data_IF_593832618679
#
_entry.id   IF_593832618679
#
_cell.length_a   1.000
_cell.length_b   1.000
_cell.length_c   1.000
_cell.angle_alpha   90.00
_cell.angle_beta   90.00
_cell.angle_gamma   90.00
#
_symmetry.space_group_name_H-M   'P 1'
#
loop_
_entity.id
_entity.type
_entity.pdbx_description
1 polymer ?
#
# COMPACT_ATOMS: atom_id res chain seq x y z
N UNK A 1 -6.91 -15.63 -14.65
CA UNK A 1 -6.09 -14.18 -15.50
C UNK A 1 -6.47 -13.68 -14.45
N UNK A 2 -5.32 -12.75 -14.63
CA UNK A 2 -5.21 -11.05 -13.15
C UNK A 2 -6.20 -10.32 -13.52
N UNK A 3 -6.68 -9.86 -12.66
CA UNK A 3 -7.79 -8.96 -12.83
C UNK A 3 -7.51 -7.63 -13.41
N UNK A 4 -6.32 -6.97 -13.12
CA UNK A 4 -5.40 -5.90 -13.75
C UNK A 4 -4.80 -5.96 -15.24
N UNK A 5 -5.30 -7.06 -15.99
CA UNK A 5 -5.10 -7.81 -17.28
C UNK A 5 -5.87 -7.96 -18.05
N UNK A 6 -7.79 -7.81 -17.50
CA UNK A 6 -8.28 -8.18 -17.90
C UNK A 6 -9.43 -6.76 -18.56
N UNK A 7 -10.24 -6.85 -19.65
CA UNK A 7 -10.35 -5.81 -20.18
C UNK A 7 -11.63 -4.92 -19.53
N UNK A 8 -12.25 -5.91 -18.76
CA UNK A 8 -13.38 -5.17 -17.77
C UNK A 8 -12.74 -4.41 -16.36
N UNK A 9 -11.53 -4.53 -16.45
CA UNK A 9 -10.73 -3.43 -15.89
C UNK A 9 -10.86 -2.45 -15.45
N UNK A 10 -11.58 -1.56 -14.49
CA UNK A 10 -11.55 -0.46 -14.74
C UNK A 10 -10.32 0.54 -13.89
N UNK A 11 -9.67 1.23 -14.48
CA UNK A 11 -8.28 1.69 -13.94
C UNK A 11 -8.83 3.03 -12.90
N UNK A 12 -8.15 3.76 -11.77
CA UNK A 12 -8.50 4.48 -10.92
C UNK A 12 -7.07 5.17 -11.01
N UNK A 13 -6.74 6.49 -11.62
CA UNK A 13 -6.07 7.81 -11.57
C UNK A 13 -6.37 9.04 -10.95
N UNK A 14 -7.13 8.98 -10.54
CA UNK A 14 -8.34 10.10 -9.75
C UNK A 14 -8.57 9.75 -8.22
N UNK A 15 -9.13 10.98 -7.43
CA UNK A 15 -9.80 10.48 -5.96
C UNK A 15 -8.45 11.17 -5.08
N UNK A 16 -7.75 11.21 -5.23
CA UNK A 16 -6.50 11.65 -4.36
C UNK A 16 -6.09 13.38 -4.87
N UNK A 17 -6.80 14.33 -5.82
CA UNK A 17 -7.18 15.52 -6.07
C UNK A 17 -5.51 16.38 -6.01
N UNK A 18 -4.48 15.06 -6.56
CA UNK A 18 -3.31 15.51 -6.39
C UNK A 18 -2.65 15.83 -5.07
N UNK A 19 -3.14 15.38 -4.07
CA UNK A 19 -2.43 15.30 -2.66
C UNK A 19 -1.93 13.87 -2.24
N UNK A 20 -0.61 13.94 -1.89
CA UNK A 20 -0.06 12.47 -1.05
C UNK A 20 -1.17 12.42 0.42
N UNK A 21 -0.98 11.51 0.48
CA UNK A 21 -1.43 11.23 2.09
C UNK A 21 -0.17 11.79 3.51
N UNK A 22 -0.85 12.63 4.20
CA UNK A 22 -0.51 13.27 5.24
C UNK A 22 -0.41 12.84 6.69
N UNK A 23 0.49 12.83 7.40
CA UNK A 23 -0.05 13.25 8.73
C UNK A 23 -1.16 13.16 9.16
N UNK A 24 -1.74 12.29 10.28
CA UNK A 24 -3.38 12.21 11.03
C UNK A 24 -4.54 12.74 10.04
N UNK A 25 -4.26 12.70 8.54
CA UNK A 25 -5.36 12.84 7.81
C UNK A 25 -6.28 11.60 7.78
N UNK A 26 -5.58 10.82 7.75
CA UNK A 26 -6.08 9.02 8.04
C UNK A 26 -7.90 8.83 9.15
N UNK A 27 -6.17 9.80 10.44
CA UNK A 27 -7.26 9.58 11.47
C UNK A 27 -8.01 10.28 11.66
N UNK A 28 -8.24 11.83 11.02
CA UNK A 28 -9.06 12.37 11.34
C UNK A 28 -10.29 11.96 9.88
N UNK A 29 -10.42 11.31 9.31
CA UNK A 29 -11.24 10.85 8.27
C UNK A 29 -11.76 9.96 8.90
N UNK A 30 -10.71 8.78 9.40
CA UNK A 30 -11.73 7.94 9.90
C UNK A 30 -12.70 7.87 11.47
N UNK A 31 -11.86 8.51 11.73
CA UNK A 31 -13.31 9.60 13.57
C UNK A 31 -13.69 10.08 13.03
N UNK A 32 -14.14 10.68 11.58
CA UNK A 32 -15.60 11.10 11.40
C UNK A 32 -16.11 10.44 10.74
N UNK A 33 -15.92 9.10 10.21
CA UNK A 33 -17.37 7.93 10.00
C UNK A 33 -16.81 6.65 10.90
N UNK A 34 -16.45 7.15 12.29
CA UNK A 34 -16.36 5.58 12.98
C UNK A 34 -17.91 5.38 13.53
N UNK A 35 -18.75 6.16 13.18
CA UNK A 35 -20.09 5.91 14.23
C UNK A 35 -20.96 5.22 12.56
N UNK A 36 -20.04 5.33 11.19
CA UNK A 36 -21.05 5.21 9.98
C UNK A 36 -21.13 6.58 9.21
N UNK A 37 -21.32 7.00 8.56
CA UNK A 37 -21.13 8.51 8.08
C UNK A 37 -21.44 8.47 6.33
N UNK A 38 -22.44 9.70 6.04
CA UNK A 38 -22.76 10.13 4.42
C UNK A 38 -21.13 10.19 4.06
N UNK A 39 -21.01 9.97 2.74
CA UNK A 39 -19.74 10.15 1.84
C UNK A 39 -19.91 11.88 1.94
N UNK A 40 -21.17 12.50 1.29
CA UNK A 40 -20.84 14.03 1.67
C UNK A 40 -20.12 14.95 2.64
N UNK A 41 -19.82 14.21 3.88
CA UNK A 41 -19.30 14.80 4.77
C UNK A 41 -18.20 15.40 4.20
N UNK A 42 -17.59 15.17 3.35
CA UNK A 42 -16.35 15.07 2.66
C UNK A 42 -16.54 15.86 1.56
N UNK A 43 -17.49 16.16 1.01
CA UNK A 43 -17.79 17.59 0.23
C UNK A 43 -18.46 18.19 0.50
N UNK A 44 -19.00 18.91 1.44
CA UNK A 44 -20.48 19.11 2.29
C UNK A 44 -19.46 21.01 2.59
N UNK A 45 -20.44 22.22 2.49
CA UNK A 45 -19.78 23.20 2.87
C UNK A 45 -18.74 23.26 4.44
N UNK A 46 -19.25 22.59 5.42
CA UNK A 46 -18.85 22.68 6.42
C UNK A 46 -17.43 21.61 6.50
N UNK A 47 -17.15 20.56 5.77
CA UNK A 47 -16.12 20.29 5.68
C UNK A 47 -14.76 20.54 6.31
N UNK A 48 -15.02 22.07 5.41
CA UNK A 48 -13.39 22.91 5.80
C UNK A 48 -13.12 22.73 7.33
N UNK A 49 -14.13 23.39 7.96
CA UNK A 49 -14.16 23.42 9.34
C UNK A 49 -14.01 22.07 9.91
N UNK A 50 -14.82 20.77 9.69
CA UNK A 50 -14.74 19.42 9.70
C UNK A 50 -13.37 19.07 10.37
N UNK A 51 -12.37 19.46 9.08
CA UNK A 51 -11.40 18.33 8.83
C UNK A 51 -10.05 19.54 9.09
N UNK A 52 -10.48 20.79 9.06
CA UNK A 52 -9.38 21.65 8.98
C UNK A 52 -8.87 22.26 8.28
N UNK A 53 -9.20 21.29 6.62
CA UNK A 53 -8.47 21.05 5.36
C UNK A 53 -9.20 22.08 4.26
N UNK A 54 -8.35 22.39 3.52
CA UNK A 54 -9.47 22.85 1.99
C UNK A 54 -10.32 22.01 1.28
N UNK A 55 -11.48 21.78 0.77
CA UNK A 55 -12.26 20.85 -0.39
C UNK A 55 -11.57 19.91 -0.68
N UNK A 56 -10.67 20.61 -1.32
CA UNK A 56 -9.99 19.06 -2.42
C UNK A 56 -9.17 18.33 -1.11
N UNK A 57 -8.28 18.78 -0.14
CA UNK A 57 -8.07 18.05 0.21
C UNK A 57 -8.55 16.60 1.40
N UNK A 58 -10.16 17.44 1.53
CA UNK A 58 -10.78 16.65 2.23
C UNK A 58 -11.35 15.80 1.44
N UNK A 59 -11.45 15.60 -0.17
CA UNK A 59 -11.70 14.93 -1.21
C UNK A 59 -10.88 13.45 -1.04
N UNK A 60 -9.46 14.14 -1.24
CA UNK A 60 -8.20 13.26 -1.28
C UNK A 60 -8.20 12.58 0.40
N UNK A 61 -8.33 12.96 1.26
CA UNK A 61 -8.74 12.23 2.69
C UNK A 61 -9.59 10.76 2.82
N UNK A 62 -11.22 10.83 1.77
CA UNK A 62 -12.01 9.97 1.99
C UNK A 62 -11.21 8.98 1.02
N UNK A 63 -10.70 9.37 -0.44
CA UNK A 63 -9.91 8.44 -1.43
C UNK A 63 -8.99 7.51 -0.68
N UNK A 64 -8.02 8.44 0.14
CA UNK A 64 -6.86 7.39 1.20
C UNK A 64 -7.74 6.55 1.93
N UNK A 65 -8.64 7.06 2.58
CA UNK A 65 -9.39 6.14 3.85
C UNK A 65 -9.90 4.86 2.93
N UNK A 66 -10.41 5.04 1.85
CA UNK A 66 -10.88 3.81 1.18
C UNK A 66 -9.75 3.58 0.26
N UNK A 67 -8.82 3.55 0.02
CA UNK A 67 -7.83 3.06 -0.68
C UNK A 67 -6.74 2.51 0.47
N UNK A 68 -6.53 3.06 1.68
CA UNK A 68 -5.99 2.16 2.83
C UNK A 68 -7.06 0.84 3.16
N UNK A 69 -7.93 0.68 2.88
CA UNK A 69 -8.65 -0.28 3.30
C UNK A 69 -9.47 -0.26 4.50
N UNK A 70 -9.14 1.23 5.57
CA UNK A 70 -9.58 1.60 6.86
C UNK A 70 -10.71 1.45 6.31
N UNK A 71 -11.72 2.05 5.50
CA UNK A 71 -13.07 2.27 5.41
C UNK A 71 -13.69 1.60 4.56
N UNK A 72 -15.21 1.41 4.88
CA UNK A 72 -15.96 0.66 2.99
C UNK A 72 -16.67 1.32 2.83
N UNK A 73 -17.10 1.83 1.78
CA UNK A 73 -18.19 2.20 1.04
C UNK A 73 -19.38 1.62 0.49
N UNK A 74 -20.44 1.42 1.18
CA UNK A 74 -21.59 0.84 0.77
C UNK A 74 -22.96 2.01 1.26
N UNK A 75 -23.59 1.52 0.20
CA UNK A 75 -24.52 2.82 -0.24
C UNK A 75 -24.64 3.70 -0.21
N UNK A 76 -23.53 4.53 -0.44
CA UNK A 76 -22.95 5.54 -0.46
C UNK A 76 -22.76 6.25 1.70
N UNK A 77 -22.87 5.25 2.42
CA UNK A 77 -22.41 5.19 3.74
C UNK A 77 -20.80 4.90 3.68
N UNK A 78 -19.70 5.59 4.50
CA UNK A 78 -18.69 5.14 5.08
C UNK A 78 -18.54 4.21 6.64
N UNK A 79 -18.24 3.15 6.29
CA UNK A 79 -17.95 2.03 7.60
C UNK A 79 -16.90 1.85 7.69
N UNK A 80 -16.12 2.11 9.13
CA UNK A 80 -14.71 1.29 9.13
C UNK A 80 -14.89 0.39 8.94
N UNK A 81 -13.95 -0.27 8.67
CA UNK A 81 -13.22 -1.70 8.39
C UNK A 81 -12.68 -2.29 9.79
N UNK A 82 -12.43 -3.70 9.90
CA UNK A 82 -12.46 -4.34 11.12
C UNK A 82 -10.99 -4.05 11.33
N UNK A 83 -9.79 -3.85 10.12
CA UNK A 83 -8.52 -3.00 10.17
C UNK A 83 -8.39 -1.81 10.29
N UNK A 84 -8.93 -0.57 10.29
CA UNK A 84 -8.90 -0.09 10.38
C UNK A 84 -9.55 0.22 11.26
N UNK A 85 -10.52 -0.47 12.28
CA UNK A 85 -10.73 -0.23 13.49
C UNK A 85 -9.69 -1.05 14.67
N UNK A 86 -9.11 -1.64 14.14
CA UNK A 86 -7.67 -2.52 14.86
C UNK A 86 -6.96 -1.22 15.22
N UNK A 87 -6.34 -0.75 14.02
CA UNK A 87 -5.49 0.24 14.15
C UNK A 87 -5.81 1.63 14.26
N UNK A 88 -6.84 2.34 13.92
CA UNK A 88 -6.83 4.08 14.19
C UNK A 88 -7.89 4.41 15.04
N UNK A 89 -8.97 3.24 15.91
CA UNK A 89 -9.24 3.75 16.89
C UNK A 89 -9.12 4.46 18.03
N UNK A 90 -9.46 4.57 19.23
CA UNK A 90 -8.72 5.72 20.03
C UNK A 90 -7.67 5.02 20.82
N UNK A 91 -8.66 3.45 21.33
CA UNK A 91 -7.71 2.61 21.57
C UNK A 91 -7.02 1.65 20.80
N UNK A 92 -6.34 1.88 19.63
CA UNK A 92 -5.85 1.02 18.48
C UNK A 92 -4.56 0.74 18.24
N UNK A 93 -3.97 0.11 17.77
CA UNK A 93 -3.04 -0.43 18.08
C UNK A 93 -1.97 0.25 17.48
N UNK A 94 -2.24 1.57 16.52
CA UNK A 94 -1.64 2.84 16.27
C UNK A 94 -2.37 3.48 15.42
N UNK A 95 -2.88 4.28 16.90
CA UNK A 95 -4.37 5.56 16.07
C UNK A 95 -3.76 6.51 15.10
N UNK A 96 -2.23 6.75 15.15
CA UNK A 96 -1.87 7.80 14.54
C UNK A 96 -0.88 7.62 13.75
N UNK A 97 -0.55 6.53 12.82
CA UNK A 97 0.24 5.67 12.16
C UNK A 97 1.78 6.31 12.54
N UNK A 98 2.28 6.11 13.55
CA UNK A 98 3.61 6.80 13.86
C UNK A 98 4.22 4.80 14.15
N UNK A 99 3.92 3.65 13.88
CA UNK A 99 4.97 2.54 13.84
C UNK A 99 5.08 2.58 12.08
N UNK A 100 5.93 1.89 11.75
CA UNK A 100 6.70 1.58 10.76
C UNK A 100 5.48 0.84 9.72
N UNK A 101 5.16 -0.49 10.72
CA UNK A 101 3.89 -1.57 10.68
C UNK A 101 2.81 -0.84 9.66
N UNK A 102 2.36 0.34 10.46
CA UNK A 102 1.17 1.13 9.66
C UNK A 102 1.46 1.68 8.86
N UNK A 103 2.57 2.02 8.35
CA UNK A 103 2.94 2.34 7.38
C UNK A 103 3.02 1.32 5.87
N UNK A 104 3.98 0.37 6.55
CA UNK A 104 4.06 -0.44 5.73
C UNK A 104 2.57 -1.85 5.18
N UNK A 105 1.69 -1.55 5.56
CA UNK A 105 0.38 -1.97 5.27
C UNK A 105 -0.34 -0.61 4.95
N UNK A 106 -0.47 0.80 4.51
CA UNK A 106 -0.70 1.44 4.17
C UNK A 106 -0.37 1.07 3.09
N UNK A 107 0.67 0.91 2.18
CA UNK A 107 1.80 0.25 1.21
C UNK A 107 1.43 -0.53 0.60
N UNK A 108 0.93 -1.77 1.44
CA UNK A 108 0.73 -2.82 0.84
C UNK A 108 -0.97 -2.56 0.45
N UNK A 109 -1.93 -1.94 1.14
CA UNK A 109 -3.08 -1.32 0.38
C UNK A 109 -2.95 -0.87 -0.84
N UNK A 110 -1.92 -0.16 -0.80
CA UNK A 110 -1.95 0.60 -2.44
C UNK A 110 -1.26 0.47 -3.32
N UNK A 111 -0.47 -0.90 -3.18
CA UNK A 111 0.62 -1.40 -4.03
C UNK A 111 0.11 -2.61 -4.45
N UNK A 112 -0.42 -3.72 -3.62
CA UNK A 112 -0.64 -5.38 -3.23
C UNK A 112 -2.25 -5.18 -4.26
N UNK A 113 -2.83 -4.19 -4.39
CA UNK A 113 -4.58 -4.47 -5.19
C UNK A 113 -4.31 -3.15 -6.62
N UNK A 114 -4.78 -3.36 -7.88
CA UNK A 114 -4.94 -2.22 -8.25
C UNK A 114 -5.98 -1.75 -8.34
N UNK A 115 -7.29 -2.14 -7.37
CA UNK A 115 -8.73 -1.86 -7.56
C UNK A 115 -8.96 -0.23 -6.98
N UNK A 116 -8.02 0.50 -6.50
CA UNK A 116 -7.93 2.14 -5.83
C UNK A 116 -7.33 2.86 -6.62
N UNK A 117 -5.98 2.26 -6.60
CA UNK A 117 -4.57 2.90 -6.89
C UNK A 117 -3.67 2.28 -8.06
N UNK A 118 -4.15 2.51 -9.34
CA UNK A 118 -3.61 1.43 -10.77
C UNK A 118 -2.28 1.89 -10.50
N UNK A 119 -1.98 2.88 -10.54
CA UNK A 119 -0.43 3.64 -11.01
C UNK A 119 0.76 2.83 -9.99
N UNK A 120 0.19 3.14 -8.35
CA UNK A 120 1.11 1.94 -7.34
C UNK A 120 1.35 0.81 -7.73
N UNK A 121 -0.10 0.04 -8.23
CA UNK A 121 0.02 -1.44 -8.50
C UNK A 121 0.65 -1.32 -9.33
N UNK A 122 0.92 -0.81 -10.41
CA UNK A 122 1.77 -0.87 -11.72
C UNK A 122 3.22 -0.46 -11.96
N UNK A 123 3.27 0.74 -10.66
CA UNK A 123 4.76 0.43 -10.58
C UNK A 123 5.79 -0.43 -9.92
N UNK A 124 4.77 -0.77 -8.69
CA UNK A 124 5.33 -1.53 -8.39
C UNK A 124 5.33 -3.26 -8.37
N UNK A 125 4.61 -3.41 -9.56
CA UNK A 125 4.23 -5.23 -9.66
C UNK A 125 5.13 -5.49 -11.14
N UNK A 126 4.76 -4.31 -11.84
CA UNK A 126 4.54 -4.48 -13.89
C UNK A 126 5.60 -3.69 -14.01
N UNK A 127 5.62 -2.35 -13.72
CA UNK A 127 7.19 -1.84 -14.44
C UNK A 127 8.68 -2.54 -14.28
N UNK A 128 8.79 -2.58 -15.13
CA UNK A 128 9.96 -3.54 -15.58
C UNK A 128 11.78 -2.93 -15.05
N UNK A 129 11.77 -1.22 -14.95
CA UNK A 129 12.85 -0.88 -14.54
C UNK A 129 12.59 -0.52 -13.02
N UNK A 130 14.20 -0.56 -12.38
CA UNK A 130 14.53 0.11 -11.04
C UNK A 130 14.21 1.53 -11.38
N UNK A 131 15.22 2.18 -12.52
CA UNK A 131 15.04 3.44 -12.72
C UNK A 131 14.21 3.99 -13.59
N UNK A 132 13.32 5.30 -13.32
CA UNK A 132 12.56 5.71 -13.93
C UNK A 132 11.93 7.41 -13.96
N UNK A 133 11.73 8.23 -15.23
CA UNK A 133 11.35 9.88 -14.43
C UNK A 133 9.84 9.56 -14.88
N UNK A 134 9.25 10.61 -14.43
CA UNK A 134 7.82 11.22 -14.70
C UNK A 134 7.61 11.12 -16.07
N UNK A 135 8.17 11.93 -16.84
CA UNK A 135 7.47 11.21 -18.43
C UNK A 135 7.78 10.06 -19.14
N UNK A 136 8.52 8.95 -18.65
CA UNK A 136 8.65 7.52 -18.78
C UNK A 136 7.58 7.00 -18.06
N UNK A 137 7.14 7.25 -16.74
CA UNK A 137 6.11 6.11 -16.01
C UNK A 137 4.42 6.82 -16.93
N UNK A 138 4.42 8.23 -17.30
CA UNK A 138 3.41 8.69 -17.62
C UNK A 138 3.13 7.99 -19.21
N UNK A 139 4.23 8.46 -20.00
CA UNK A 139 3.58 7.06 -21.23
C UNK A 139 3.56 5.99 -20.97
N UNK A 140 4.15 5.16 -20.37
CA UNK A 140 3.90 3.75 -19.87
C UNK A 140 2.59 3.18 -19.40
N UNK A 141 2.11 4.41 -18.65
CA UNK A 141 0.61 3.87 -18.45
C UNK A 141 -0.04 4.49 -19.51
N UNK A 142 0.10 5.18 -19.85
CA UNK A 142 -0.52 5.57 -21.35
C UNK A 142 -0.76 4.51 -22.37
N UNK A 143 0.04 4.23 -23.06
CA UNK A 143 0.87 2.55 -23.72
C UNK A 143 0.16 1.57 -23.43
N UNK A 144 -0.03 1.34 -21.71
CA UNK A 144 -0.59 0.24 -21.28
C UNK A 144 -2.11 0.27 -21.21
N UNK A 145 -2.78 1.15 -20.51
CA UNK A 145 -3.77 1.96 -21.34
C UNK A 145 -4.53 1.50 -22.70
N UNK A 146 -3.80 1.95 -23.53
CA UNK A 146 -4.23 1.71 -25.20
C UNK A 146 -3.89 0.64 -25.66
N UNK A 147 -2.74 -0.06 -24.92
CA UNK A 147 -2.88 -1.89 -25.51
C UNK A 147 -3.82 -2.64 -24.49
N UNK A 148 -4.07 -2.42 -23.43
CA UNK A 148 -5.65 -2.83 -22.71
C UNK A 148 -7.41 -2.78 -23.40
N UNK A 149 -7.21 -1.41 -23.87
CA UNK A 149 -8.39 -0.37 -24.60
C UNK A 149 -9.08 -0.23 -23.05
N UNK A 150 -8.86 0.69 -22.18
CA UNK A 150 -9.13 1.01 -21.27
C UNK A 150 -9.79 2.32 -21.92
N UNK A 151 -11.13 2.72 -21.69
CA UNK A 151 -11.98 3.52 -21.94
C UNK A 151 -11.05 5.09 -20.92
N UNK A 152 -11.36 5.98 -21.27
CA UNK A 152 -11.73 7.64 -21.06
C UNK A 152 -10.38 7.63 -19.84
N UNK A 153 -9.05 7.26 -20.54
CA UNK A 153 -7.88 7.78 -19.65
C UNK A 153 -7.44 9.06 -20.72
N UNK A 154 -7.44 10.05 -19.49
CA UNK A 154 -6.82 11.14 -20.17
C UNK A 154 -5.47 11.18 -19.72
N UNK A 155 -4.27 11.89 -20.48
CA UNK A 155 -3.04 12.14 -20.42
C UNK A 155 -2.54 13.14 -19.39
N UNK A 156 -3.68 13.89 -19.17
CA UNK A 156 -3.43 15.44 -17.81
C UNK A 156 -3.39 14.58 -16.39
N UNK A 157 -4.66 13.60 -16.79
CA UNK A 157 -5.01 12.70 -15.13
C UNK A 157 -3.99 11.61 -15.23
N UNK A 158 -3.79 11.16 -15.60
CA UNK A 158 -2.24 10.30 -15.85
C UNK A 158 -0.78 10.59 -15.32
N UNK A 159 -0.81 11.96 -15.81
CA UNK A 159 0.39 12.67 -15.69
C UNK A 159 0.23 13.12 -13.90
N UNK A 160 -0.85 14.18 -13.50
CA UNK A 160 -1.27 14.26 -12.09
C UNK A 160 -1.22 12.45 -11.17
N UNK A 161 -1.49 11.72 -11.82
CA UNK A 161 -1.91 10.70 -10.96
C UNK A 161 0.09 10.21 -10.21
N UNK A 162 0.95 10.38 -11.70
CA UNK A 162 2.23 9.73 -11.61
C UNK A 162 2.83 10.83 -10.42
N UNK A 163 2.42 12.06 -11.24
CA UNK A 163 3.33 13.22 -9.87
C UNK A 163 2.95 13.05 -8.50
N UNK A 164 1.49 12.11 -8.02
CA UNK A 164 1.00 11.88 -6.85
C UNK A 164 1.86 10.50 -6.42
N UNK A 165 2.18 10.08 -7.17
CA UNK A 165 2.29 8.76 -6.70
C UNK A 165 4.13 8.77 -6.57
N UNK A 166 4.64 9.67 -7.28
CA UNK A 166 6.40 10.22 -6.65
C UNK A 166 6.12 10.69 -5.41
N UNK A 167 5.50 12.21 -5.38
CA UNK A 167 5.84 12.62 -4.55
C UNK A 167 5.12 12.21 -3.07
N UNK A 168 4.30 10.84 -3.28
CA UNK A 168 3.97 9.93 -2.20
C UNK A 168 5.41 9.30 -1.29
N UNK A 169 6.67 9.23 -2.11
CA UNK A 169 7.38 8.26 -1.46
C UNK A 169 8.80 8.87 -1.64
N UNK A 170 8.60 10.00 -2.41
CA UNK A 170 9.86 11.10 -2.38
C UNK A 170 9.78 12.35 -1.49
N UNK A 171 11.05 12.67 -0.84
CA UNK A 171 10.92 13.96 -0.08
C UNK A 171 11.67 15.12 -1.14
N UNK A 172 10.86 15.99 -1.23
CA UNK A 172 10.64 17.57 -1.95
C UNK A 172 12.85 17.86 -2.04
N UNK A 173 12.98 17.55 -0.62
CA UNK A 173 14.67 18.45 -0.53
C UNK A 173 15.71 18.48 -0.85
N UNK A 174 15.52 18.42 -2.21
CA UNK A 174 17.00 19.27 -3.08
C UNK A 174 16.92 20.75 -3.18
N UNK A 175 16.94 21.34 -2.20
CA UNK A 175 17.27 22.68 -2.27
C UNK A 175 16.34 23.96 -1.83
N UNK A 176 15.29 23.85 -1.27
CA UNK A 176 14.52 24.82 -0.64
C UNK A 176 13.90 24.17 0.04
N UNK A 177 13.95 24.77 1.56
CA UNK A 177 13.27 24.20 2.67
C UNK A 177 12.18 25.17 1.95
N UNK A 178 10.92 24.20 1.83
CA UNK A 178 9.20 25.23 2.10
C UNK A 178 9.55 24.87 3.39
N UNK A 179 9.45 26.06 4.56
CA UNK A 179 9.20 25.54 6.11
C UNK A 179 8.06 24.98 6.79
N UNK A 180 6.80 24.81 5.68
CA UNK A 180 5.08 24.58 5.92
C UNK A 180 4.90 23.56 5.19
N UNK A 181 5.63 22.49 4.54
CA UNK A 181 5.18 21.64 4.08
C UNK A 181 5.33 20.13 4.22
N UNK A 182 4.39 19.53 5.11
CA UNK A 182 3.71 18.36 5.95
C UNK A 182 4.43 17.26 5.03
N UNK A 183 5.47 16.54 5.63
CA UNK A 183 6.18 15.56 4.86
C UNK A 183 4.69 14.20 4.51
N UNK A 184 4.98 14.02 3.13
CA UNK A 184 3.90 12.45 3.09
C UNK A 184 4.69 10.77 3.84
N UNK A 185 3.80 9.90 4.15
CA UNK A 185 4.09 9.51 5.02
C UNK A 185 4.84 8.08 4.57
N UNK A 186 4.31 8.14 3.85
CA UNK A 186 4.93 6.86 2.81
C UNK A 186 6.76 7.04 2.28
N UNK A 187 7.20 8.77 2.58
CA UNK A 187 8.65 8.74 2.30
C UNK A 187 9.44 8.01 3.69
N UNK A 188 8.97 8.18 4.51
CA UNK A 188 9.97 7.09 5.50
C UNK A 188 10.01 5.50 5.43
N UNK A 189 9.57 5.22 3.94
CA UNK A 189 9.58 3.34 3.93
C UNK A 189 11.08 3.25 3.04
N UNK A 190 11.29 4.67 2.77
CA UNK A 190 12.53 4.66 1.63
C UNK A 190 12.77 3.67 0.45
N UNK A 191 11.14 4.04 -0.27
CA UNK A 191 10.96 2.50 -1.67
C UNK A 191 11.70 3.27 -2.70
N UNK A 192 11.51 4.39 -2.50
CA UNK A 192 12.09 5.64 -3.89
C UNK A 192 12.73 6.43 -3.28
N UNK A 193 13.93 6.93 -4.25
CA UNK A 193 14.87 7.58 -3.95
C UNK A 193 15.38 8.32 -4.99
N UNK A 194 15.24 10.17 -5.21
CA UNK A 194 15.66 10.53 -6.23
C UNK A 194 17.45 10.33 -6.49
N UNK A 195 17.60 10.08 -7.90
CA UNK A 195 18.96 9.76 -8.61
C UNK A 195 19.78 10.56 -8.27
N UNK A 196 21.12 10.66 -7.93
CA UNK A 196 22.11 11.72 -7.72
C UNK A 196 22.64 12.94 -9.14
N UNK A 197 21.78 12.23 -10.61
CA UNK A 197 22.06 12.65 -11.65
C UNK A 197 20.66 12.76 -12.01
N UNK A 198 20.27 13.99 -12.95
CA UNK A 198 18.94 14.41 -13.36
C UNK A 198 18.13 14.48 -12.73
N UNK A 199 17.07 14.59 -13.00
CA UNK A 199 15.70 14.29 -12.59
C UNK A 199 14.60 12.92 -12.47
N UNK A 200 15.79 11.76 -12.31
CA UNK A 200 15.58 10.68 -12.70
C UNK A 200 15.19 9.79 -10.94
N UNK A 201 14.71 8.99 -10.42
CA UNK A 201 13.90 8.41 -9.91
C UNK A 201 14.11 6.61 -9.63
N UNK A 202 14.39 5.91 -8.67
CA UNK A 202 15.15 4.71 -8.08
C UNK A 202 14.39 4.22 -6.84
N UNK A 203 13.73 2.68 -7.69
CA UNK A 203 13.32 2.04 -6.64
C UNK A 203 14.45 1.28 -5.63
N UNK A 204 14.61 1.13 -4.34
CA UNK A 204 15.29 1.03 -3.57
C UNK A 204 14.45 -0.76 -3.10
N UNK A 205 15.52 -1.80 -4.06
CA UNK A 205 15.46 -2.63 -4.18
C UNK A 205 16.41 -3.41 -3.03
N UNK A 206 15.94 -4.40 -2.19
CA UNK A 206 16.79 -4.94 -1.68
C UNK A 206 16.14 -4.98 -0.24
N UNK A 207 16.83 -5.58 1.27
CA UNK A 207 16.47 -5.28 2.34
C UNK A 207 15.32 -4.67 2.73
N UNK A 208 14.50 -4.36 3.77
CA UNK A 208 14.12 -3.73 4.49
C UNK A 208 13.92 -3.72 6.27
N UNK A 209 14.77 -3.17 6.99
CA UNK A 209 14.94 -3.08 8.24
C UNK A 209 13.69 -2.56 8.73
N UNK A 210 13.03 -2.02 8.37
CA UNK A 210 11.61 -1.33 9.21
C UNK A 210 10.76 -1.85 8.91
N UNK A 211 10.68 -2.97 7.59
CA UNK A 211 9.41 -3.53 7.66
C UNK A 211 9.16 -4.67 8.37
N UNK A 212 8.64 -5.31 9.44
CA UNK A 212 8.11 -6.13 10.14
C UNK A 212 7.80 -7.85 9.08
N UNK A 213 7.79 -8.61 9.93
CA UNK A 213 7.88 -10.08 9.29
C UNK A 213 6.37 -10.16 9.81
N UNK A 214 5.71 -9.56 10.49
CA UNK A 214 4.19 -9.45 10.40
C UNK A 214 3.32 -9.16 9.47
N UNK A 215 3.87 -7.68 9.17
CA UNK A 215 3.62 -7.48 7.34
C UNK A 215 3.74 -8.09 6.24
N UNK A 216 4.79 -8.81 6.27
CA UNK A 216 5.52 -9.63 5.72
C UNK A 216 4.27 -11.11 5.33
N UNK A 217 4.52 -11.15 6.35
CA UNK A 217 2.98 -12.36 6.62
C UNK A 217 2.02 -12.50 6.24
N UNK A 218 1.38 -11.40 6.40
CA UNK A 218 -0.08 -10.73 5.62
C UNK A 218 -0.27 -10.35 4.49
N UNK A 219 0.92 -9.75 4.24
CA UNK A 219 1.02 -9.67 2.38
C UNK A 219 1.21 -10.80 2.04
N UNK A 220 1.55 -12.56 2.04
CA UNK A 220 1.58 -13.28 2.00
C UNK A 220 0.54 -13.89 1.77
N UNK A 221 0.10 -14.10 2.42
CA UNK A 221 -1.53 -14.63 2.76
C UNK A 221 -2.73 -14.15 2.16
N UNK A 222 -2.38 -12.97 2.04
CA UNK A 222 -3.59 -12.49 0.89
C UNK A 222 -3.06 -12.35 -0.25
N UNK A 223 -2.20 -12.11 -0.63
CA UNK A 223 -1.74 -12.48 -1.93
C UNK A 223 -2.13 -13.90 -2.57
N UNK A 224 -1.72 -14.68 -1.75
CA UNK A 224 -1.73 -16.59 -1.65
C UNK A 224 -3.52 -16.39 -1.94
N UNK A 225 -4.40 -16.13 -1.16
CA UNK A 225 -5.52 -16.04 -1.11
C UNK A 225 -6.01 -15.38 -1.94
N UNK A 226 -5.70 -14.48 -2.96
CA UNK A 226 -6.26 -13.77 -3.98
C UNK A 226 -5.83 -14.34 -5.38
N UNK A 227 -5.02 -15.45 -5.32
CA UNK A 227 -4.67 -15.41 -6.39
C UNK A 227 -4.01 -17.39 -6.73
N UNK A 228 -3.91 -17.99 -5.46
CA UNK A 228 -3.77 -19.20 -5.50
C UNK A 228 -4.65 -19.98 -4.16
N UNK A 229 -5.91 -19.22 -4.18
CA UNK A 229 -6.80 -19.98 -3.26
C UNK A 229 -6.72 -21.70 -3.02
N UNK A 230 -6.88 -22.13 -4.04
CA UNK A 230 -6.91 -23.66 -4.16
C UNK A 230 -5.65 -24.68 -3.86
N UNK A 231 -4.67 -23.75 -3.77
CA UNK A 231 -3.06 -24.20 -3.84
C UNK A 231 -2.85 -24.24 -1.98
N UNK A 232 -2.35 -25.47 -1.84
CA UNK A 232 -1.98 -25.95 -0.71
C UNK A 232 -0.41 -25.69 -0.15
N UNK A 233 0.61 -25.07 -1.41
CA UNK A 233 1.58 -24.24 -1.48
C UNK A 233 1.94 -23.36 -1.73
N UNK A 234 2.89 -22.54 -2.02
CA UNK A 234 3.30 -21.39 -2.66
C UNK A 234 4.71 -21.50 -3.07
N UNK A 235 5.39 -21.28 -4.29
CA UNK A 235 6.99 -21.32 -4.34
C UNK A 235 7.23 -20.25 -4.12
N UNK A 236 8.73 -20.15 -3.78
CA UNK A 236 9.28 -19.30 -3.62
C UNK A 236 9.27 -18.26 -4.68
N UNK A 237 9.05 -18.53 -6.16
CA UNK A 237 9.30 -17.93 -7.18
C UNK A 237 8.09 -16.86 -7.16
N UNK A 238 7.14 -17.71 -6.55
CA UNK A 238 5.75 -16.96 -6.38
C UNK A 238 5.38 -15.78 -5.52
N UNK A 239 6.50 -16.18 -4.37
CA UNK A 239 6.50 -15.18 -3.53
C UNK A 239 7.20 -13.28 -3.76
N UNK A 240 8.27 -13.76 -4.38
CA UNK A 240 9.20 -13.31 -4.94
C UNK A 240 8.91 -12.27 -6.25
N UNK A 241 7.88 -13.07 -7.03
CA UNK A 241 7.90 -12.36 -8.61
C UNK A 241 6.67 -12.05 -9.26
N UNK A 242 5.37 -13.11 -8.46
CA UNK A 242 4.63 -12.94 -8.84
C UNK A 242 3.46 -11.47 -8.13
N UNK A 243 2.82 -11.02 -9.55
CA UNK A 243 2.06 -10.12 -9.38
C UNK A 243 1.52 -9.67 -8.16
N UNK A 244 1.77 -8.88 -7.27
CA UNK A 244 1.19 -8.31 -5.94
C UNK A 244 1.71 -9.23 -4.84
N UNK A 245 2.62 -9.92 -5.49
CA UNK A 245 3.62 -10.67 -3.66
C UNK A 245 4.30 -9.33 -2.99
N UNK A 246 4.49 -10.62 -2.27
CA UNK A 246 5.16 -9.31 -0.85
C UNK A 246 6.54 -9.11 -1.51
N UNK A 247 7.15 -10.04 -2.61
CA UNK A 247 8.43 -9.61 -2.89
C UNK A 247 8.36 -8.14 -3.85
N UNK A 248 7.30 -8.70 -4.85
CA UNK A 248 7.30 -7.15 -5.58
C UNK A 248 6.93 -5.63 -5.08
N UNK A 249 5.64 -6.18 -4.17
CA UNK A 249 5.49 -4.75 -3.60
C UNK A 249 6.56 -4.37 -2.51
N UNK A 250 7.20 -5.05 -1.78
CA UNK A 250 8.27 -4.38 -1.15
C UNK A 250 9.48 -4.31 -1.55
N UNK A 251 9.34 -4.37 -3.14
CA UNK A 251 10.61 -4.28 -3.36
C UNK A 251 12.29 -5.17 -2.82
N UNK A 252 11.74 -6.60 -2.44
CA UNK A 252 12.55 -7.13 -1.89
C UNK A 252 13.53 -7.91 -2.65
N UNK A 253 15.00 -8.35 -2.88
CA UNK A 253 15.48 -9.41 -3.36
C UNK A 253 15.13 -10.92 -2.84
N UNK A 254 15.83 -11.70 -3.52
CA UNK A 254 15.29 -13.18 -3.38
C UNK A 254 15.60 -13.76 -1.82
N UNK A 255 17.03 -13.31 -1.90
CA UNK A 255 17.73 -13.94 -0.57
C UNK A 255 16.36 -12.99 0.67
N UNK A 256 16.10 -11.71 1.18
CA UNK A 256 15.05 -11.24 1.66
C UNK A 256 14.07 -11.49 2.04
N UNK A 257 13.53 -12.04 0.96
CA UNK A 257 12.18 -13.18 0.69
C UNK A 257 12.28 -14.27 1.42
N UNK A 258 13.78 -15.13 1.33
CA UNK A 258 13.80 -16.42 1.56
C UNK A 258 14.18 -16.65 3.38
N UNK A 259 14.96 -14.95 3.76
CA UNK A 259 15.06 -14.84 5.06
C UNK A 259 14.05 -14.94 6.17
N UNK A 260 12.67 -14.06 5.56
CA UNK A 260 11.69 -13.61 6.32
C UNK A 260 10.84 -15.32 6.18
N UNK A 261 10.76 -15.77 5.08
CA UNK A 261 10.05 -17.41 4.85
C UNK A 261 10.23 -18.06 5.93
N UNK A 262 12.12 -18.52 6.37
CA UNK A 262 12.29 -19.00 7.57
C UNK A 262 11.73 -18.72 8.50
N UNK A 263 11.26 -17.50 9.02
CA UNK A 263 10.97 -17.56 10.49
C UNK A 263 9.71 -17.82 10.43
N UNK A 264 8.70 -18.12 9.14
CA UNK A 264 7.57 -17.76 9.10
C UNK A 264 6.65 -18.40 9.70
N UNK A 265 7.01 -19.54 10.44
CA UNK A 265 6.05 -20.38 11.34
C UNK A 265 5.66 -19.46 12.79
N UNK A 266 6.88 -19.25 12.96
CA UNK A 266 6.79 -18.73 14.54
C UNK A 266 6.05 -16.90 14.91
N UNK A 267 5.95 -16.72 13.56
CA UNK A 267 5.33 -15.57 13.02
C UNK A 267 3.75 -15.41 13.20
N UNK A 268 3.12 -17.01 12.39
CA UNK A 268 1.95 -17.29 12.02
C UNK A 268 1.57 -17.83 12.77
N UNK A 269 2.24 -18.15 14.09
CA UNK A 269 1.83 -19.36 15.01
C UNK A 269 1.62 -20.91 14.41
N UNK A 270 2.48 -21.04 13.53
CA UNK A 270 2.08 -21.86 12.78
C UNK A 270 1.64 -22.45 11.32
N UNK A 271 0.44 -21.09 11.49
CA UNK A 271 -0.58 -21.64 10.16
C UNK A 271 0.40 -21.37 8.49
N UNK A 272 1.23 -20.98 8.69
CA UNK A 272 2.13 -21.36 7.23
C UNK A 272 3.72 -22.16 7.72
N UNK A 273 4.36 -22.77 6.99
CA UNK A 273 5.73 -23.13 7.01
C UNK A 273 6.39 -23.23 6.08
N UNK A 274 7.97 -22.73 6.25
CA UNK A 274 8.81 -22.66 5.05
C UNK A 274 8.72 -24.27 5.10
N UNK A 275 9.16 -24.76 3.49
CA UNK A 275 9.66 -26.33 3.18
C UNK A 275 10.79 -26.27 2.27
N UNK A 276 12.03 -26.94 2.36
CA UNK A 276 13.39 -27.13 1.46
C UNK A 276 13.36 -28.71 1.62
N UNK A 277 12.93 -29.28 0.08
CA UNK A 277 12.98 -30.75 0.13
C UNK A 277 13.13 -30.77 -1.31
N UNK A 278 14.61 -31.28 -1.75
CA UNK A 278 14.61 -32.06 -2.72
C UNK A 278 15.35 -31.04 -4.07
N UNK A 279 15.20 -29.43 -3.30
CA UNK A 279 15.76 -28.27 -3.96
C UNK A 279 14.43 -27.71 -4.77
N UNK A 280 13.40 -28.38 -3.91
CA UNK A 280 11.80 -27.49 -3.89
C UNK A 280 11.65 -26.84 -2.94
N UNK A 281 11.49 -25.47 -3.28
CA UNK A 281 11.79 -24.20 -2.00
C UNK A 281 10.18 -23.77 -1.66
N UNK A 282 9.52 -23.64 -0.97
CA UNK A 282 8.19 -23.40 -1.20
C UNK A 282 7.65 -23.50 0.21
N UNK A 283 6.64 -22.49 0.36
CA UNK A 283 5.59 -22.19 1.90
C UNK A 283 4.56 -23.10 1.82
N UNK A 284 4.11 -23.95 3.17
CA UNK A 284 3.11 -24.64 2.51
C UNK A 284 1.88 -23.94 4.16
N UNK A 285 0.38 -24.08 3.79
CA UNK A 285 -0.60 -23.93 4.31
C UNK A 285 -0.82 -24.96 5.66
N UNK A 286 -0.30 -24.35 6.44
CA UNK A 286 -0.79 -26.05 7.77
C UNK A 286 -1.81 -25.27 8.79
N UNK A 287 -2.28 -24.48 8.56
CA UNK A 287 -3.29 -23.84 9.33
C UNK A 287 -4.30 -22.72 8.87
N UNK A 288 -5.36 -22.37 9.56
CA UNK A 288 -5.96 -21.05 9.42
C UNK A 288 -5.19 -19.79 9.74
N UNK A 289 -5.17 -19.08 8.86
CA UNK A 289 -4.22 -17.49 8.88
C UNK A 289 -5.50 -16.70 9.89
N UNK A 290 -5.20 -16.44 10.98
CA UNK A 290 -5.87 -15.12 11.88
C UNK A 290 -4.73 -13.71 11.75
N UNK A 291 -5.16 -12.99 10.69
CA UNK A 291 -4.89 -11.63 9.90
C UNK A 291 -4.72 -10.98 11.41
N UNK A 292 -5.87 -10.94 12.13
CA UNK A 292 -5.69 -9.57 13.51
C UNK A 292 -5.14 -10.37 14.60
N UNK A 293 -4.89 -11.35 14.52
CA UNK A 293 -3.68 -12.29 15.66
C UNK A 293 -2.12 -11.63 15.17
N UNK A 294 -2.33 -12.09 13.96
CA UNK A 294 -0.49 -11.85 13.38
C UNK A 294 -0.49 -10.17 13.22
N UNK A 295 -1.09 -9.20 13.21
CA UNK A 295 -1.23 -7.92 13.38
C UNK A 295 -0.84 -7.76 14.62
N UNK A 296 -1.86 -7.85 15.58
CA UNK A 296 -1.66 -7.34 17.33
C UNK A 296 -0.42 -7.73 17.43
N UNK A 297 0.09 -9.11 17.34
CA UNK A 297 1.83 -9.78 17.45
C UNK A 297 2.84 -8.69 17.10
N UNK A 298 2.33 -8.33 16.50
CA UNK A 298 3.81 -7.18 15.48
C UNK A 298 3.80 -6.22 16.17
N UNK A 299 2.40 -5.60 17.02
CA UNK A 299 2.48 -3.99 17.60
C UNK A 299 2.87 -4.22 19.30
N UNK A 300 2.32 -5.20 19.54
CA UNK A 300 3.12 -6.23 21.14
C UNK A 300 4.77 -5.88 20.97
N UNK A 301 4.95 -6.83 19.95
CA UNK A 301 6.39 -6.64 19.91
C UNK A 301 7.08 -5.36 20.37
N UNK A 302 6.55 -4.35 19.33
CA UNK A 302 7.41 -3.32 19.35
C UNK A 302 7.01 -2.26 20.69
N UNK A 303 5.78 -2.53 21.63
CA UNK A 303 5.44 -1.90 23.19
C UNK A 303 6.15 -2.65 23.92
N UNK A 304 6.72 -3.83 24.15
CA UNK A 304 7.66 -4.10 24.98
C UNK A 304 8.92 -4.33 25.18
N UNK A 305 9.29 -3.54 23.56
CA UNK A 305 10.77 -3.74 23.28
C UNK A 305 11.17 -1.36 23.77
N UNK A 306 9.98 -1.16 23.85
CA UNK A 306 10.12 0.21 24.05
C UNK A 306 9.64 0.57 25.67
N UNK A 307 9.33 -0.30 26.57
CA UNK A 307 9.26 -0.21 27.94
C UNK A 307 10.63 -0.53 28.49
#
# INVERSE_FOLDING_TARGET
MEAFLSGEFRPQFAGHETFPIRALWLKKAFDAVAQGADKSIFTAPDAIVRFGVGKNMAQAMRHWLLASGFAREEGGLLYPTPLGTALLSDDGLDPYLEEAASLWMLHLALAGSPDMTTTWYWAFNIYGSLTFDRDAMTRGLLQLAEQRGWKRVAPVTVKRDVDCFIRSYVSRTRGTIVEDAIEPVLVELGLIRSSAIGDAFEFVRGPKASLPDVVFAIALDRFWRAKHSEASTLSIEAACYGHGSPGRVFKLDEESVVDRLIRIADITLGALSWSETAGLKQVVRTGSFDEAAVLERGYRTVRSAAA
#
